data_IF_100353397874
#
_entry.id   IF_100353397874
#
_cell.length_a   1.000
_cell.length_b   1.000
_cell.length_c   1.000
_cell.angle_alpha   90.00
_cell.angle_beta   90.00
_cell.angle_gamma   90.00
#
_symmetry.space_group_name_H-M   'P 1'
#
loop_
_entity.id
_entity.type
_entity.pdbx_description
1 polymer ?
#
# COMPACT_ATOMS: atom_id res chain seq x y z
N UNK A 1 -6.70 19.89 10.33
CA UNK A 1 -4.91 19.88 10.09
C UNK A 1 -4.36 20.28 9.00
N UNK A 2 -4.61 18.89 7.94
CA UNK A 2 -3.78 19.34 6.20
C UNK A 2 -3.88 20.71 5.90
N UNK A 3 -4.59 21.44 5.99
CA UNK A 3 -5.04 22.74 5.52
C UNK A 3 -4.52 24.12 6.04
N UNK A 4 -3.69 24.10 7.92
CA UNK A 4 -3.17 24.72 8.10
C UNK A 4 -2.16 24.28 8.26
N UNK A 5 -1.73 22.84 7.71
CA UNK A 5 0.11 22.66 7.66
C UNK A 5 0.33 23.24 6.55
N UNK A 6 -0.83 23.44 5.50
CA UNK A 6 -0.30 24.19 3.83
C UNK A 6 -0.48 25.37 3.88
N UNK A 7 -0.95 26.03 4.81
CA UNK A 7 -0.94 27.55 4.87
C UNK A 7 0.14 27.88 5.78
N UNK A 8 1.20 27.21 6.01
CA UNK A 8 2.23 27.60 6.39
C UNK A 8 3.32 28.87 5.61
N UNK A 9 3.01 28.12 3.70
CA UNK A 9 3.12 28.36 2.66
C UNK A 9 2.70 30.08 2.35
N UNK A 10 1.87 30.65 2.93
CA UNK A 10 1.30 31.65 2.54
C UNK A 10 2.40 33.20 3.65
N UNK A 11 2.97 32.11 4.83
CA UNK A 11 4.18 33.47 5.30
C UNK A 11 5.29 33.25 4.35
N UNK A 12 5.49 34.82 3.99
CA UNK A 12 6.78 35.05 3.08
C UNK A 12 7.48 34.67 4.31
N UNK A 13 8.28 34.67 5.23
CA UNK A 13 9.70 34.56 6.24
C UNK A 13 9.25 33.00 6.28
N UNK A 14 8.74 31.91 6.69
CA UNK A 14 8.70 30.62 6.55
C UNK A 14 8.81 30.36 4.89
N UNK A 15 7.98 30.67 4.14
CA UNK A 15 8.08 30.50 2.68
C UNK A 15 9.59 30.72 2.06
N UNK A 16 10.48 31.61 2.34
CA UNK A 16 11.63 32.33 2.20
C UNK A 16 12.51 31.41 2.33
N UNK A 17 13.09 30.40 3.49
CA UNK A 17 13.45 29.83 4.60
C UNK A 17 13.61 28.34 3.79
N UNK A 18 11.99 28.07 3.52
CA UNK A 18 11.80 26.78 2.77
C UNK A 18 12.47 27.40 1.05
N UNK A 19 12.69 27.95 0.75
CA UNK A 19 12.79 27.95 -0.62
C UNK A 19 14.68 28.06 -0.67
N UNK A 20 15.28 28.75 0.04
CA UNK A 20 16.59 28.66 0.43
C UNK A 20 16.96 27.48 0.61
N UNK A 21 16.12 26.29 1.39
CA UNK A 21 16.27 24.59 1.62
C UNK A 21 15.44 23.78 0.99
N UNK A 22 15.25 24.42 -0.30
CA UNK A 22 14.63 23.59 -1.04
C UNK A 22 15.02 22.13 -1.56
N UNK A 23 16.39 21.99 -1.89
CA UNK A 23 17.11 20.98 -2.01
C UNK A 23 16.96 19.85 -0.97
N UNK A 24 16.63 20.10 0.50
CA UNK A 24 16.46 19.24 1.30
C UNK A 24 14.83 18.99 1.49
N UNK A 25 14.37 20.03 1.61
CA UNK A 25 12.75 19.86 1.88
C UNK A 25 11.78 19.41 0.83
N UNK A 26 11.97 19.52 -0.11
CA UNK A 26 11.31 19.12 -0.96
C UNK A 26 11.14 17.54 -1.58
N UNK A 27 11.92 16.52 -1.43
CA UNK A 27 12.42 15.76 -1.95
C UNK A 27 11.66 14.56 -0.72
N UNK A 28 11.14 15.39 0.50
CA UNK A 28 10.83 14.83 1.68
C UNK A 28 9.65 14.78 1.66
N UNK A 29 8.96 16.07 1.29
CA UNK A 29 8.01 16.51 1.13
C UNK A 29 7.15 16.34 0.22
N UNK A 30 7.82 15.81 -0.85
CA UNK A 30 6.71 15.75 -2.49
C UNK A 30 5.70 14.58 -2.65
N UNK A 31 6.40 13.45 -1.56
CA UNK A 31 5.38 12.61 -2.00
C UNK A 31 3.74 12.28 -0.99
N UNK A 32 4.04 13.46 -0.41
CA UNK A 32 2.87 14.20 0.17
C UNK A 32 2.53 15.12 -0.38
N UNK A 33 2.54 15.81 -0.60
CA UNK A 33 2.20 16.81 -2.04
C UNK A 33 1.45 15.95 -3.51
N UNK A 34 2.36 14.82 -4.01
CA UNK A 34 2.20 14.25 -4.93
C UNK A 34 0.56 13.51 -4.94
N UNK A 35 0.78 13.14 -3.83
CA UNK A 35 -0.50 12.33 -3.33
C UNK A 35 -1.80 12.86 -3.16
N UNK A 36 -1.56 13.97 -2.44
CA UNK A 36 -2.73 14.76 -1.85
C UNK A 36 -3.32 15.65 -3.33
N UNK A 37 -2.41 15.74 -4.16
CA UNK A 37 -2.66 16.75 -5.16
C UNK A 37 -3.53 15.50 -6.50
N UNK A 38 -3.24 14.49 -6.11
CA UNK A 38 -3.84 13.33 -7.05
C UNK A 38 -5.28 12.52 -7.03
N UNK A 39 -5.57 13.23 -5.70
CA UNK A 39 -7.39 12.79 -5.53
C UNK A 39 -7.34 13.00 -3.83
N UNK A 40 -6.98 14.41 -3.00
CA UNK A 40 -7.34 14.63 -1.53
C UNK A 40 -8.75 14.67 -1.74
N UNK A 41 -9.69 14.05 -0.89
CA UNK A 41 -11.24 14.12 -0.80
C UNK A 41 -11.99 15.41 -0.75
N UNK A 42 -10.97 16.76 -0.19
CA UNK A 42 -11.25 17.99 0.55
C UNK A 42 -10.71 18.80 -0.54
N UNK A 43 -11.47 19.46 -1.32
CA UNK A 43 -11.29 20.14 -2.30
C UNK A 43 -10.17 21.63 -2.11
N UNK A 44 -10.22 22.19 -1.14
CA UNK A 44 -9.49 23.29 -0.41
C UNK A 44 -8.16 22.52 0.02
N UNK A 45 -7.52 21.56 0.37
CA UNK A 45 -6.62 21.12 0.53
C UNK A 45 -5.96 20.66 -0.80
N UNK A 46 -6.93 20.43 -1.71
CA UNK A 46 -6.27 19.68 -3.14
C UNK A 46 -5.95 21.31 -3.52
N UNK A 47 -6.68 22.23 -3.72
CA UNK A 47 -6.08 23.36 -4.31
C UNK A 47 -5.01 24.39 -3.24
N UNK A 48 -4.72 24.17 -2.05
CA UNK A 48 -3.84 24.43 -0.90
C UNK A 48 -2.55 23.81 -1.80
N UNK A 49 -2.32 22.50 -1.81
CA UNK A 49 -1.49 21.49 -1.86
C UNK A 49 -0.91 21.78 -3.57
N UNK A 50 -1.64 22.15 -4.32
CA UNK A 50 -1.20 22.55 -5.85
C UNK A 50 -0.54 24.07 -6.10
N UNK A 51 -1.16 25.02 -4.46
CA UNK A 51 -0.26 26.12 -4.85
C UNK A 51 1.01 25.95 -4.19
N UNK A 52 1.07 25.28 -3.42
CA UNK A 52 2.39 24.60 -2.90
C UNK A 52 3.34 24.16 -3.50
N UNK A 53 2.99 23.39 -4.53
CA UNK A 53 3.91 22.39 -5.50
C UNK A 53 4.29 23.56 -6.57
N UNK A 54 3.22 25.02 -7.01
CA UNK A 54 4.00 25.66 -7.98
C UNK A 54 5.02 26.60 -7.64
N UNK A 55 4.89 26.86 -5.97
CA UNK A 55 5.70 27.30 -5.59
C UNK A 55 7.04 26.87 -5.62
N UNK A 56 7.49 25.60 -5.42
CA UNK A 56 8.40 24.60 -5.49
C UNK A 56 8.73 24.34 -6.82
N UNK A 57 7.88 24.33 -7.93
CA UNK A 57 8.56 24.33 -9.48
C UNK A 57 8.88 25.53 -10.21
N UNK A 58 8.28 26.62 -9.60
CA UNK A 58 8.84 27.99 -10.20
C UNK A 58 10.19 27.88 -9.52
N UNK A 59 10.36 27.97 -8.03
CA UNK A 59 11.95 27.73 -7.34
C UNK A 59 12.71 26.94 -8.36
N UNK A 60 12.48 25.77 -8.22
CA UNK A 60 13.77 25.03 -9.11
C UNK A 60 12.90 23.82 -9.80
N UNK A 61 12.64 23.79 -11.10
CA UNK A 61 11.64 23.46 -12.20
C UNK A 61 12.63 21.75 -12.18
N UNK A 62 13.96 21.76 -12.41
CA UNK A 62 15.00 20.77 -12.72
C UNK A 62 15.00 19.90 -10.93
N UNK A 63 14.81 20.10 -9.79
CA UNK A 63 15.07 19.45 -8.61
C UNK A 63 13.23 19.00 -8.43
N UNK A 64 11.98 19.89 -9.06
CA UNK A 64 11.17 19.64 -9.47
C UNK A 64 10.75 18.08 -9.64
N UNK A 65 11.31 18.67 -11.11
CA UNK A 65 10.81 16.72 -11.88
C UNK A 65 11.82 15.57 -11.68
N UNK A 66 13.19 16.00 -10.79
CA UNK A 66 14.06 14.58 -10.29
C UNK A 66 12.80 13.94 -9.08
N UNK A 67 12.56 14.89 -8.35
CA UNK A 67 11.64 14.34 -7.21
C UNK A 67 10.48 13.71 -7.71
N UNK A 68 9.58 14.17 -8.87
CA UNK A 68 8.37 13.56 -9.57
C UNK A 68 9.31 12.05 -10.37
N UNK A 69 10.19 12.22 -11.03
CA UNK A 69 11.13 10.69 -11.59
C UNK A 69 10.88 9.62 -10.13
N UNK A 70 11.93 10.14 -9.32
CA UNK A 70 12.01 9.40 -8.20
C UNK A 70 10.82 9.15 -7.33
N UNK A 71 9.37 9.58 -7.07
CA UNK A 71 8.11 9.41 -7.20
C UNK A 71 7.74 8.04 -7.38
N UNK A 72 7.38 8.53 -8.95
CA UNK A 72 7.04 7.27 -9.73
C UNK A 72 7.46 5.62 -9.82
N UNK A 73 9.23 6.47 -9.80
CA UNK A 73 9.76 5.14 -9.66
C UNK A 73 9.52 4.14 -8.12
N UNK A 74 9.93 4.42 -7.17
CA UNK A 74 9.40 4.58 -5.93
C UNK A 74 7.78 3.56 -5.91
N UNK A 75 6.57 4.31 -6.10
CA UNK A 75 5.50 3.46 -6.87
C UNK A 75 5.46 2.22 -6.91
N UNK A 76 6.25 2.33 -8.40
CA UNK A 76 6.43 1.29 -8.67
C UNK A 76 7.05 -0.27 -7.96
N UNK A 77 8.41 0.43 -7.75
CA UNK A 77 8.91 -0.63 -6.20
C UNK A 77 8.32 -0.72 -5.19
N UNK A 78 6.83 -0.55 -4.66
CA UNK A 78 6.05 -0.61 -3.67
C UNK A 78 5.25 -1.41 -4.33
N UNK A 79 4.36 -1.29 -5.53
CA UNK A 79 3.59 -1.95 -6.05
C UNK A 79 4.29 -3.51 -6.15
N UNK A 80 4.92 -3.83 -7.00
CA UNK A 80 5.92 -4.80 -7.17
C UNK A 80 6.02 -6.15 -5.81
N UNK A 81 6.30 -4.93 -5.01
CA UNK A 81 6.60 -5.30 -3.72
C UNK A 81 4.83 -5.88 -3.34
N UNK A 82 4.01 -5.15 -3.39
CA UNK A 82 2.72 -5.70 -3.05
C UNK A 82 2.49 -6.65 -3.60
N UNK A 83 2.51 -6.99 -5.22
CA UNK A 83 2.01 -7.98 -5.60
C UNK A 83 2.98 -9.47 -5.49
N UNK A 84 3.78 -9.05 -5.20
CA UNK A 84 4.63 -10.02 -4.19
C UNK A 84 4.01 -10.75 -3.12
N UNK A 85 3.75 -9.83 -2.28
CA UNK A 85 2.90 -10.67 -0.92
C UNK A 85 2.12 -11.18 -0.96
N UNK A 86 1.05 -10.46 -2.07
CA UNK A 86 -0.60 -11.04 -2.91
C UNK A 86 -0.19 -12.53 -3.02
N UNK A 87 1.03 -12.30 -3.95
CA UNK A 87 1.44 -14.15 -4.58
C UNK A 87 1.14 -14.74 -3.45
N UNK A 88 2.40 -14.17 -2.57
CA UNK A 88 2.89 -15.33 -1.43
C UNK A 88 1.75 -15.65 -0.42
N UNK A 89 0.72 -15.09 -0.22
CA UNK A 89 -0.20 -14.98 0.83
C UNK A 89 -1.17 -15.81 0.26
N UNK A 90 -1.49 -15.75 -1.25
CA UNK A 90 -2.31 -16.67 -2.01
C UNK A 90 -1.65 -18.40 -1.90
N UNK A 91 -0.55 -18.36 -2.33
CA UNK A 91 -0.08 -19.78 -2.06
C UNK A 91 0.09 -20.33 -0.79
N UNK A 92 -0.03 -19.69 0.67
CA UNK A 92 -0.48 -19.67 1.73
C UNK A 92 -1.76 -20.41 1.55
N UNK A 93 -2.62 -19.88 1.30
CA UNK A 93 -4.10 -19.96 1.43
C UNK A 93 -4.31 -21.60 0.57
N UNK A 94 -3.94 -21.51 -0.41
CA UNK A 94 -4.09 -22.77 -1.27
C UNK A 94 -3.73 -23.77 -0.78
N UNK A 95 -2.57 -23.65 -0.12
CA UNK A 95 -1.90 -24.64 0.78
C UNK A 95 -2.28 -25.09 1.99
N UNK A 96 -3.18 -24.30 3.03
CA UNK A 96 -4.30 -24.67 3.56
C UNK A 96 -5.07 -24.89 3.59
N UNK A 97 -6.09 -24.60 2.62
CA UNK A 97 -7.25 -25.18 1.86
C UNK A 97 -7.02 -26.85 0.95
N UNK A 98 -5.94 -27.02 0.84
CA UNK A 98 -5.67 -28.24 -0.09
C UNK A 98 -4.94 -29.12 1.74
N UNK A 99 -4.80 -28.43 2.57
CA UNK A 99 -4.31 -29.61 3.61
C UNK A 99 -5.61 -29.47 4.71
N UNK A 100 -6.48 -28.31 4.79
CA UNK A 100 -8.14 -28.86 5.16
C UNK A 100 -8.85 -29.90 4.61
N UNK A 101 -8.61 -30.06 3.16
CA UNK A 101 -9.76 -31.03 2.49
C UNK A 101 -9.15 -32.25 2.44
N UNK A 102 -7.29 -32.77 2.17
CA UNK A 102 -6.86 -33.54 2.80
C UNK A 102 -7.21 -34.07 4.27
N UNK A 103 -7.39 -33.75 5.14
CA UNK A 103 -7.75 -33.91 6.50
C UNK A 103 -8.96 -34.07 6.48
N UNK A 104 -9.84 -33.66 5.77
CA UNK A 104 -11.29 -34.31 5.67
C UNK A 104 -11.50 -35.11 5.27
N UNK A 105 -11.05 -35.73 4.25
CA UNK A 105 -10.83 -36.99 3.23
C UNK A 105 -10.52 -38.27 3.97
N UNK A 106 -9.19 -37.97 4.73
CA UNK A 106 -8.46 -38.66 5.64
C UNK A 106 -9.72 -39.44 7.22
N UNK A 107 -10.00 -38.28 7.48
CA UNK A 107 -10.91 -38.69 8.61
C UNK A 107 -12.19 -39.57 7.80
N UNK A 108 -13.08 -38.97 6.54
CA UNK A 108 -14.16 -39.63 6.57
C UNK A 108 -13.33 -40.88 5.99
N UNK A 109 -12.20 -41.26 5.51
CA UNK A 109 -11.93 -42.77 4.96
C UNK A 109 -11.63 -43.23 6.33
N UNK A 110 -11.00 -43.12 7.44
CA UNK A 110 -11.27 -43.86 8.70
C UNK A 110 -12.17 -44.36 9.41
N UNK A 111 -13.72 -43.46 9.02
CA UNK A 111 -14.66 -42.92 9.74
C UNK A 111 -15.50 -44.83 8.64
N UNK A 112 -15.60 -44.70 7.47
CA UNK A 112 -16.07 -45.43 6.84
C UNK A 112 -15.44 -46.79 6.80
N UNK A 113 -14.17 -46.83 7.16
CA UNK A 113 -13.56 -48.29 7.06
C UNK A 113 -14.08 -49.33 8.68
N UNK A 114 -13.96 -47.64 9.29
CA UNK A 114 -14.51 -48.35 10.59
C UNK A 114 -15.97 -49.12 11.00
N UNK A 115 -16.57 -48.43 10.28
CA UNK A 115 -18.14 -48.84 10.21
C UNK A 115 -18.46 -50.24 8.95
N UNK A 116 -17.28 -50.49 8.20
CA UNK A 116 -17.21 -51.26 7.56
C UNK A 116 -16.80 -52.73 8.57
N UNK A 117 -15.89 -52.28 9.21
CA UNK A 117 -15.39 -53.13 10.32
C UNK A 117 -16.06 -53.79 11.05
N UNK A 118 -17.06 -52.86 12.05
CA UNK A 118 -18.19 -53.38 12.63
C UNK A 118 -19.28 -54.09 12.01
N UNK A 119 -19.98 -53.57 10.98
CA UNK A 119 -20.55 -55.03 9.86
C UNK A 119 -20.29 -56.35 10.06
N UNK A 120 -18.90 -56.24 9.48
CA UNK A 120 -18.32 -57.75 9.23
C UNK A 120 -18.48 -58.34 10.36
N UNK A 121 -18.28 -57.59 11.66
CA UNK A 121 -17.88 -58.39 12.76
C UNK A 121 -19.71 -58.52 13.07
N UNK A 122 -20.36 -58.21 13.09
CA UNK A 122 -21.83 -58.64 13.48
C UNK A 122 -22.32 -59.53 12.08
N UNK A 123 -21.95 -60.02 11.45
CA UNK A 123 -22.16 -60.98 9.92
C UNK A 123 -21.81 -62.04 10.42
N UNK A 124 -20.97 -62.53 11.47
CA UNK A 124 -20.26 -63.70 11.83
C UNK A 124 -21.01 -64.35 13.10
N UNK A 125 -22.40 -63.89 13.42
CA UNK A 125 -22.96 -64.84 14.40
C UNK A 125 -24.05 -65.08 14.04
#
# INVERSE_FOLDING_TARGET
VAERALFLWNNDHIRNLIIQNCKVILPIIFPALEKNARGHWNQAVQSLTLNVRKIFSEADQTLFDECMIKFQEDESKEREKQEKRESSWKKLEDVATASTSISNEAVLASRFASSLAIATVQSNY
#
